data_IF_911984615899
#
_entry.id   IF_911984615899
#
_cell.length_a   1.000
_cell.length_b   1.000
_cell.length_c   1.000
_cell.angle_alpha   90.00
_cell.angle_beta   90.00
_cell.angle_gamma   90.00
#
_symmetry.space_group_name_H-M   'P 1'
#
loop_
_entity.id
_entity.type
_entity.pdbx_description
1 polymer ?
#
# COMPACT_ATOMS: atom_id res chain seq x y z
N UNK A 1 5.59 5.34 -3.05
CA UNK A 1 5.14 3.99 -3.11
C UNK A 1 4.02 3.65 -3.81
N UNK A 2 3.67 2.69 -4.48
CA UNK A 2 1.99 2.79 -4.60
C UNK A 2 1.73 1.30 -4.55
N UNK A 3 0.72 0.93 -4.00
CA UNK A 3 0.14 -0.07 -3.29
C UNK A 3 -1.85 0.34 -3.40
N UNK A 4 -2.21 -1.11 -4.24
CA UNK A 4 -3.64 -1.58 -4.08
C UNK A 4 -3.94 -1.52 -2.07
N UNK A 5 -5.09 -0.58 -2.36
CA UNK A 5 -6.08 -0.36 -1.11
C UNK A 5 -6.77 -2.11 -0.53
N UNK A 6 -6.25 -2.18 0.88
CA UNK A 6 -6.92 -3.10 1.33
C UNK A 6 -7.74 -2.69 2.38
N UNK A 7 -9.79 -3.14 1.62
CA UNK A 7 -10.89 -2.97 2.24
C UNK A 7 -11.35 -3.51 3.44
N UNK A 8 -10.50 -4.62 3.65
CA UNK A 8 -11.06 -5.90 4.85
C UNK A 8 -9.84 -4.95 6.26
N UNK A 9 -9.31 -4.54 6.04
CA UNK A 9 -8.03 -3.87 7.66
C UNK A 9 -8.75 -3.99 8.62
N UNK A 10 -9.59 -3.29 8.85
CA UNK A 10 -10.55 -3.07 10.07
C UNK A 10 -10.84 -4.14 10.69
N UNK A 11 -10.80 -5.21 9.93
CA UNK A 11 -11.46 -6.95 10.34
C UNK A 11 -10.47 -7.94 10.34
N UNK A 12 -9.85 -7.83 8.90
CA UNK A 12 -8.50 -8.60 8.97
C UNK A 12 -6.70 -7.87 9.35
N UNK A 13 -6.94 -6.59 9.89
CA UNK A 13 -5.59 -6.34 9.60
C UNK A 13 -4.70 -5.94 8.05
N UNK A 14 -4.22 -5.71 8.40
CA UNK A 14 -2.87 -5.54 6.54
C UNK A 14 -2.33 -6.83 6.06
N UNK A 15 -2.18 -6.73 5.17
CA UNK A 15 -1.75 -7.91 3.93
C UNK A 15 0.17 -8.09 4.31
N UNK A 16 0.34 -9.33 4.76
CA UNK A 16 1.93 -9.72 4.79
C UNK A 16 2.66 -9.50 3.75
N UNK A 17 2.48 -9.54 2.30
CA UNK A 17 2.51 -8.68 1.46
C UNK A 17 2.85 -7.65 1.54
N UNK A 18 2.81 -6.75 2.27
CA UNK A 18 3.02 -5.37 2.69
C UNK A 18 4.18 -5.47 3.16
N UNK A 19 4.59 -5.99 4.28
CA UNK A 19 6.04 -6.07 5.16
C UNK A 19 7.02 -6.75 4.29
N UNK A 20 6.56 -7.24 3.30
CA UNK A 20 7.48 -7.74 2.25
C UNK A 20 8.03 -6.85 1.44
N UNK A 21 6.96 -5.68 1.00
CA UNK A 21 7.39 -4.71 0.47
C UNK A 21 8.35 -3.91 0.72
N UNK A 22 7.74 -3.29 2.11
CA UNK A 22 7.99 -2.38 2.97
C UNK A 22 10.40 -2.75 3.04
N UNK A 23 10.45 -4.39 2.87
CA UNK A 23 11.04 -4.95 3.68
C UNK A 23 12.32 -4.83 2.45
N UNK A 24 11.39 -5.02 0.84
CA UNK A 24 12.89 -4.88 -0.27
C UNK A 24 12.93 -3.42 -0.34
N UNK A 25 11.79 -2.61 -0.46
CA UNK A 25 12.13 -0.96 -0.14
C UNK A 25 13.40 -0.37 1.19
N UNK A 26 13.22 -1.07 2.09
CA UNK A 26 14.59 -0.78 3.13
C UNK A 26 15.83 -1.28 2.53
N UNK A 27 15.94 -2.62 1.88
CA UNK A 27 16.66 -3.40 1.21
C UNK A 27 17.55 -2.21 0.15
N UNK A 28 16.80 -1.44 -0.71
CA UNK A 28 16.57 -0.76 -1.87
C UNK A 28 17.65 0.69 -1.15
N UNK A 29 16.73 1.16 -0.19
CA UNK A 29 17.36 2.55 1.01
C UNK A 29 19.01 2.14 1.19
N UNK A 30 19.13 0.74 1.80
CA UNK A 30 20.68 0.51 1.82
C UNK A 30 21.77 0.82 0.54
N UNK A 31 21.07 0.58 -0.14
CA UNK A 31 22.02 0.88 -1.36
C UNK A 31 22.64 2.35 -1.86
N UNK A 32 22.03 3.36 -0.96
CA UNK A 32 22.85 4.86 -1.25
C UNK A 32 21.81 5.38 -1.50
N UNK A 33 20.56 5.40 -2.07
CA UNK A 33 19.44 6.34 -2.03
C UNK A 33 19.56 7.32 -1.40
N UNK A 34 19.36 8.63 -1.60
CA UNK A 34 19.36 9.80 -0.36
C UNK A 34 18.04 10.19 0.07
N UNK A 35 17.30 10.37 -0.27
CA UNK A 35 16.06 10.60 -0.17
C UNK A 35 14.68 10.08 -0.38
N UNK A 36 14.03 9.18 0.12
CA UNK A 36 12.64 8.88 -0.37
C UNK A 36 11.70 8.77 0.55
N UNK A 37 10.42 8.45 -0.07
CA UNK A 37 9.25 8.93 0.31
C UNK A 37 8.29 8.22 0.28
N UNK A 38 7.18 7.71 1.66
CA UNK A 38 6.37 7.13 1.60
C UNK A 38 4.63 8.30 1.42
N UNK A 39 4.11 8.23 0.02
CA UNK A 39 3.15 8.39 -0.44
C UNK A 39 1.74 7.31 0.36
N UNK A 40 0.76 7.95 1.10
CA UNK A 40 -0.37 6.91 1.29
C UNK A 40 -1.12 7.96 0.66
N UNK A 41 -1.65 6.87 -0.60
CA UNK A 41 -2.68 7.22 -1.15
C UNK A 41 -4.18 6.47 -0.91
N UNK A 42 -4.26 5.75 0.49
CA UNK A 42 -5.44 4.70 1.14
C UNK A 42 -6.79 5.48 0.70
N UNK A 43 -6.68 7.08 0.63
CA UNK A 43 -7.90 7.51 1.05
C UNK A 43 -8.13 7.57 -0.73
N UNK A 44 -7.84 7.63 -1.72
CA UNK A 44 -8.05 7.29 -3.55
C UNK A 44 -9.19 6.43 -3.25
N UNK A 45 -9.90 5.62 -2.52
CA UNK A 45 -10.70 4.09 -2.31
C UNK A 45 -11.69 4.90 -2.13
N UNK A 46 -11.99 6.50 -1.70
CA UNK A 46 -13.41 6.92 -1.82
C UNK A 46 -13.76 6.98 -2.91
N UNK A 47 -13.18 6.89 -3.80
CA UNK A 47 -13.99 7.02 -5.29
C UNK A 47 -14.38 5.75 -5.65
N UNK A 48 -13.88 5.12 -5.04
CA UNK A 48 -14.68 3.40 -5.27
C UNK A 48 -16.09 3.44 -4.39
N UNK A 49 -16.78 3.91 -3.90
CA UNK A 49 -17.56 4.51 -2.78
C UNK A 49 -18.50 5.63 -2.94
N UNK A 50 -18.08 6.54 -3.83
CA UNK A 50 -19.25 7.80 -4.51
C UNK A 50 -20.16 7.01 -4.85
N UNK A 51 -20.25 5.92 -6.36
CA UNK A 51 -21.43 5.71 -7.22
C UNK A 51 -22.27 4.97 -6.01
N UNK A 52 -21.93 4.52 -4.86
CA UNK A 52 -23.10 3.44 -3.91
C UNK A 52 -23.38 4.42 -3.04
N UNK A 53 -23.26 5.59 -2.27
CA UNK A 53 -23.63 6.34 -1.47
C UNK A 53 -23.41 8.22 -1.30
N UNK A 54 -22.83 8.30 -2.52
CA UNK A 54 -22.86 9.99 -2.43
C UNK A 54 -23.94 10.33 -3.05
N UNK A 55 -24.74 11.40 -2.82
CA UNK A 55 -25.89 12.09 -2.99
C UNK A 55 -25.74 12.08 -4.74
N UNK A 56 -27.29 12.01 -5.74
CA UNK A 56 -26.51 12.13 -7.16
C UNK A 56 -25.69 13.91 -7.68
N UNK A 57 -25.65 14.77 -6.58
CA UNK A 57 -25.37 15.90 -6.98
C UNK A 57 -23.70 16.00 -7.07
N UNK A 58 -23.46 15.05 -5.99
CA UNK A 58 -21.62 14.86 -6.04
C UNK A 58 -21.48 13.75 -7.13
N UNK A 59 -22.42 13.03 -7.28
CA UNK A 59 -22.28 12.05 -8.81
C UNK A 59 -22.28 13.51 -9.97
N UNK A 60 -22.96 13.78 -10.00
CA UNK A 60 -23.42 14.90 -11.04
C UNK A 60 -22.27 15.61 -11.53
N UNK A 61 -21.38 16.14 -10.66
CA UNK A 61 -20.38 17.04 -10.60
C UNK A 61 -19.02 16.28 -10.84
N UNK A 62 -19.02 15.01 -10.66
CA UNK A 62 -17.77 14.63 -11.28
C UNK A 62 -18.15 13.55 -12.63
N UNK A 63 -19.56 13.72 -13.17
CA UNK A 63 -19.06 12.91 -13.97
C UNK A 63 -19.67 13.86 -15.40
N UNK A 64 -19.38 15.39 -14.93
CA UNK A 64 -19.43 16.57 -15.98
C UNK A 64 -17.96 17.59 -16.09
N UNK A 65 -17.10 16.42 -16.84
CA UNK A 65 -15.73 17.08 -16.87
C UNK A 65 -15.23 17.90 -16.05
N UNK A 66 -15.38 17.45 -14.40
CA UNK A 66 -14.76 17.97 -13.51
C UNK A 66 -13.60 18.60 -13.18
N UNK A 67 -13.22 20.30 -12.85
CA UNK A 67 -12.30 20.50 -12.51
C UNK A 67 -11.40 20.24 -11.22
N UNK A 68 -10.18 20.38 -11.36
CA UNK A 68 -9.10 19.31 -10.10
C UNK A 68 -9.96 20.01 -8.65
N UNK A 69 -10.63 21.07 -8.49
CA UNK A 69 -10.84 21.84 -7.51
C UNK A 69 -11.97 21.49 -7.29
N UNK A 70 -13.63 20.69 -8.17
CA UNK A 70 -14.58 20.59 -8.00
C UNK A 70 -14.11 18.62 -7.40
N UNK A 71 -12.85 18.10 -7.70
CA UNK A 71 -12.48 16.70 -7.18
C UNK A 71 -12.46 16.54 -6.10
N UNK A 72 -11.05 17.89 -5.32
CA UNK A 72 -10.78 18.09 -4.29
C UNK A 72 -11.90 17.71 -3.10
N UNK A 73 -13.04 18.78 -3.31
CA UNK A 73 -13.92 19.44 -2.96
C UNK A 73 -14.54 18.40 -2.20
N UNK A 74 -14.98 17.31 -3.52
CA UNK A 74 -15.92 16.74 -3.28
C UNK A 74 -15.16 15.13 -2.67
N UNK A 75 -13.98 15.02 -2.56
CA UNK A 75 -13.31 14.18 -2.29
C UNK A 75 -13.48 14.28 -0.51
N UNK A 76 -13.13 16.12 -0.23
CA UNK A 76 -12.92 16.45 1.15
C UNK A 76 -14.48 16.30 1.64
N UNK A 77 -15.54 16.40 1.19
CA UNK A 77 -16.33 16.57 1.63
C UNK A 77 -17.23 15.35 1.32
N UNK A 78 -16.84 13.88 0.86
CA UNK A 78 -17.62 12.79 1.02
C UNK A 78 -16.57 12.15 2.01
N UNK A 79 -15.32 12.19 2.76
CA UNK A 79 -14.92 11.82 4.08
C UNK A 79 -15.27 12.29 5.04
N UNK A 80 -15.38 13.81 4.95
CA UNK A 80 -15.81 14.26 6.27
C UNK A 80 -17.43 14.73 6.99
N UNK A 81 -18.00 14.09 5.25
CA UNK A 81 -19.45 13.56 6.15
C UNK A 81 -19.49 13.01 7.18
N UNK A 82 -20.66 13.61 8.25
CA UNK A 82 -20.09 13.81 9.62
C UNK A 82 -20.00 12.18 10.12
N UNK A 83 -19.29 11.78 11.54
CA UNK A 83 -19.83 10.48 12.25
C UNK A 83 -20.93 10.43 12.75
N UNK A 84 -21.86 11.62 13.00
CA UNK A 84 -22.75 11.21 14.00
C UNK A 84 -24.30 10.74 12.94
N UNK A 85 -23.84 10.23 11.62
CA UNK A 85 -24.77 9.78 10.68
C UNK A 85 -24.23 8.61 10.31
N UNK A 86 -22.98 8.18 10.37
CA UNK A 86 -22.19 6.94 9.70
C UNK A 86 -21.92 6.25 11.06
N UNK A 87 -22.59 5.21 11.64
CA UNK A 87 -21.72 4.44 12.48
C UNK A 87 -21.00 3.82 11.88
N UNK A 88 -19.87 3.25 12.69
CA UNK A 88 -18.66 2.48 12.44
C UNK A 88 -19.22 0.95 11.69
N UNK A 89 -20.44 0.87 11.98
CA UNK A 89 -20.93 -0.55 10.59
C UNK A 89 -21.50 -0.14 9.41
N UNK A 90 -21.50 1.49 9.12
CA UNK A 90 -21.82 1.56 7.34
C UNK A 90 -20.25 1.48 6.95
N UNK A 91 -20.84 1.63 5.59
CA UNK A 91 -19.52 1.28 4.30
C UNK A 91 -18.06 2.34 4.25
N UNK A 92 -19.04 3.76 4.70
CA UNK A 92 -18.36 5.38 4.71
C UNK A 92 -17.18 5.14 6.14
N UNK A 93 -17.83 4.41 6.86
CA UNK A 93 -17.14 4.11 8.46
C UNK A 93 -16.50 3.47 8.61
N UNK A 94 -16.46 2.13 7.64
CA UNK A 94 -15.49 1.38 7.30
C UNK A 94 -14.42 1.89 6.63
N UNK A 95 -14.48 2.26 5.62
CA UNK A 95 -13.42 3.33 4.62
C UNK A 95 -12.49 4.31 5.54
N UNK A 96 -13.30 4.90 6.54
CA UNK A 96 -12.58 5.96 7.18
C UNK A 96 -11.47 5.35 8.44
N UNK A 97 -12.29 3.76 8.71
CA UNK A 97 -11.51 3.45 9.73
C UNK A 97 -10.32 2.53 9.37
N UNK A 98 -11.09 2.56 7.78
CA UNK A 98 -9.21 1.54 7.40
C UNK A 98 -7.85 2.40 6.84
N UNK A 99 -8.49 3.70 6.14
CA UNK A 99 -7.36 4.63 5.80
C UNK A 99 -6.61 4.91 7.07
N UNK A 100 -7.53 5.29 8.38
CA UNK A 100 -6.65 5.39 9.27
C UNK A 100 -5.82 4.41 10.10
N UNK A 101 -6.19 3.30 10.03
CA UNK A 101 -5.53 1.64 10.52
C UNK A 101 -4.73 1.57 9.78
N UNK A 102 -4.65 1.97 8.23
CA UNK A 102 -3.44 2.00 7.70
C UNK A 102 -2.13 2.35 7.07
N UNK A 103 -2.44 4.09 7.66
CA UNK A 103 -1.63 5.04 8.16
C UNK A 103 -0.84 4.21 8.86
N UNK A 104 -1.49 3.75 10.40
CA UNK A 104 -0.83 2.84 11.48
C UNK A 104 -0.10 1.85 11.10
N UNK A 105 -0.93 1.22 10.01
CA UNK A 105 0.23 -0.32 10.19
C UNK A 105 1.40 0.37 9.12
N UNK A 106 1.52 1.41 8.08
CA UNK A 106 2.53 1.50 7.49
C UNK A 106 3.72 2.15 8.50
N UNK A 107 3.37 3.70 9.12
CA UNK A 107 4.23 3.54 10.19
C UNK A 107 5.12 2.79 11.02
N UNK A 108 3.99 2.07 11.50
CA UNK A 108 4.69 0.51 12.03
C UNK A 108 5.34 -0.54 11.14
N UNK A 109 5.23 -0.53 10.35
CA UNK A 109 6.33 -1.06 9.18
C UNK A 109 7.82 -0.58 9.15
N UNK A 110 7.68 1.19 8.93
CA UNK A 110 8.64 1.77 8.75
C UNK A 110 9.33 1.81 10.26
N UNK A 111 8.99 1.83 11.53
CA UNK A 111 9.35 1.87 12.61
C UNK A 111 9.93 0.48 12.75
N UNK A 112 9.17 -0.87 12.28
CA UNK A 112 9.87 -1.89 12.77
C UNK A 112 10.90 -2.50 11.85
N UNK A 113 11.14 -1.55 10.54
CA UNK A 113 11.85 -1.99 9.65
C UNK A 113 13.41 -1.07 9.62
N UNK A 114 13.57 -0.16 10.51
CA UNK A 114 13.84 0.61 11.06
C UNK A 114 14.61 1.68 9.51
N UNK A 115 13.05 2.12 8.61
CA UNK A 115 13.09 2.80 7.43
C UNK A 115 13.57 4.34 7.96
N UNK A 116 14.23 4.88 7.32
CA UNK A 116 14.27 6.47 7.70
C UNK A 116 13.75 6.97 6.33
N UNK A 117 12.51 7.45 6.59
CA UNK A 117 11.95 7.70 5.30
C UNK A 117 10.72 9.03 6.06
N UNK A 118 10.66 10.50 4.89
CA UNK A 118 9.17 11.39 4.92
C UNK A 118 7.53 10.04 4.98
N UNK A 119 7.18 10.87 5.39
CA UNK A 119 5.85 10.00 5.38
C UNK A 119 4.64 11.02 5.08
N UNK A 120 3.87 11.29 3.98
CA UNK A 120 3.04 12.02 3.68
C UNK A 120 1.60 11.35 3.28
N UNK A 121 0.74 11.70 4.12
CA UNK A 121 -0.54 11.62 3.96
C UNK A 121 -1.42 12.18 2.97
N UNK A 122 -2.26 11.79 1.96
CA UNK A 122 -2.01 12.48 0.63
C UNK A 122 -3.48 13.35 1.18
N UNK A 123 -4.32 12.34 2.04
CA UNK A 123 -5.45 13.37 2.63
C UNK A 123 -5.07 14.40 3.20
N UNK A 124 -3.85 14.82 3.75
CA UNK A 124 -3.83 16.09 4.44
C UNK A 124 -2.86 16.74 3.24
N UNK A 125 -2.48 16.71 2.21
CA UNK A 125 -2.28 17.24 1.23
C UNK A 125 -3.51 17.78 0.74
N UNK A 126 -4.16 16.83 0.15
CA UNK A 126 -5.73 17.30 -0.47
C UNK A 126 -6.33 18.94 0.38
N UNK A 127 -5.75 18.78 1.90
CA UNK A 127 -6.73 19.79 2.36
C UNK A 127 -5.93 21.11 2.48
N UNK A 128 -4.65 20.92 2.51
CA UNK A 128 -3.22 21.50 2.79
C UNK A 128 -2.37 22.45 2.32
N UNK A 129 -2.54 22.28 0.77
CA UNK A 129 -1.67 22.19 0.02
C UNK A 129 -2.33 22.27 -2.25
N UNK A 130 -2.74 23.55 -2.46
CA UNK A 130 -3.25 23.99 -3.62
C UNK A 130 -2.68 23.74 -4.79
N UNK A 131 -1.71 23.16 -4.59
CA UNK A 131 -0.73 22.47 -5.73
C UNK A 131 -0.92 21.27 -6.28
N UNK A 132 -1.72 20.54 -5.35
CA UNK A 132 -2.18 19.23 -5.81
C UNK A 132 -3.35 19.29 -6.43
N UNK A 133 -3.96 20.44 -6.23
CA UNK A 133 -4.96 20.73 -7.13
C UNK A 133 -4.56 21.01 -8.56
N UNK A 134 -3.79 21.86 -8.63
CA UNK A 134 -2.80 22.73 -9.96
C UNK A 134 -2.64 20.99 -10.89
N UNK A 135 -1.86 20.33 -10.10
CA UNK A 135 -1.17 19.19 -10.53
C UNK A 135 -2.63 17.89 -10.94
N UNK A 136 -3.60 17.96 -10.12
CA UNK A 136 -4.65 17.46 -10.60
C UNK A 136 -5.52 17.66 -12.00
N UNK A 137 -5.67 19.63 -12.22
CA UNK A 137 -6.12 19.91 -13.12
C UNK A 137 -5.27 19.75 -14.53
N UNK A 138 -3.68 19.37 -14.36
CA UNK A 138 -2.59 19.15 -15.21
C UNK A 138 -3.03 17.78 -16.04
N UNK A 139 -3.49 17.17 -14.75
CA UNK A 139 -3.44 16.14 -14.86
C UNK A 139 -4.69 15.47 -15.63
N UNK A 140 -6.13 15.87 -15.66
CA UNK A 140 -6.55 15.88 -16.00
C UNK A 140 -7.32 15.85 -17.54
N UNK A 141 -6.50 17.14 -17.74
CA UNK A 141 -6.80 17.88 -19.54
C UNK A 141 -5.28 16.71 -20.55
N UNK A 142 -4.95 15.98 -19.11
CA UNK A 142 -3.61 14.98 -19.93
C UNK A 142 -4.52 13.58 -20.11
N UNK A 143 -5.48 13.44 -19.39
CA UNK A 143 -6.52 12.08 -19.62
C UNK A 143 -6.69 12.48 -21.14
N UNK A 144 -7.51 13.61 -20.78
CA UNK A 144 -8.04 13.80 -22.45
C UNK A 144 -7.34 13.64 -23.56
N UNK A 145 -6.30 13.97 -23.33
CA UNK A 145 -5.21 13.88 -24.54
C UNK A 145 -5.09 12.11 -24.34
N UNK A 146 -4.92 11.69 -23.19
CA UNK A 146 -4.38 10.54 -23.36
C UNK A 146 -5.38 9.26 -23.96
N UNK A 147 -6.78 9.84 -23.48
CA UNK A 147 -7.65 9.24 -24.28
C UNK A 147 -8.20 9.25 -25.65
N UNK A 148 -6.97 9.86 -26.61
CA UNK A 148 -7.49 10.48 -27.96
C UNK A 148 -6.12 9.80 -28.49
N UNK A 149 -4.98 10.07 -27.75
CA UNK A 149 -3.80 9.09 -28.61
C UNK A 149 -3.40 7.58 -28.06
N UNK A 150 -4.00 7.33 -26.76
CA UNK A 150 -3.45 6.04 -26.76
C UNK A 150 -4.70 5.38 -25.73
N UNK A 151 -5.94 4.92 -26.50
CA UNK A 151 -7.19 4.74 -25.71
C UNK A 151 -7.27 3.11 -25.89
N UNK A 152 -5.90 2.56 -26.13
CA UNK A 152 -6.03 1.21 -25.43
C UNK A 152 -4.89 1.25 -24.19
N UNK A 153 -4.18 1.93 -23.79
CA UNK A 153 -3.51 2.26 -22.64
C UNK A 153 -4.73 2.18 -21.60
N UNK A 154 -5.40 3.42 -21.43
CA UNK A 154 -6.70 3.75 -21.08
C UNK A 154 -7.90 2.69 -20.81
N UNK A 155 -7.97 1.90 -21.42
CA UNK A 155 -8.63 0.70 -21.42
C UNK A 155 -8.19 -0.14 -20.49
N UNK A 156 -6.78 -1.02 -20.72
CA UNK A 156 -6.26 -1.45 -19.81
C UNK A 156 -6.12 -1.28 -18.47
N UNK A 157 -5.88 -0.15 -17.84
CA UNK A 157 -5.94 0.24 -16.71
C UNK A 157 -7.85 0.80 -16.01
N UNK A 158 -8.43 0.44 -16.88
CA UNK A 158 -9.93 0.81 -16.56
C UNK A 158 -10.34 -1.17 -17.05
N UNK A 159 -9.58 -1.95 -17.33
CA UNK A 159 -10.41 -3.51 -17.63
C UNK A 159 -10.49 -3.54 -16.03
N UNK A 160 -11.91 -4.37 -16.38
CA UNK A 160 -12.73 -5.30 -15.35
C UNK A 160 -12.76 -3.80 -14.31
N UNK A 161 -12.77 -2.81 -14.14
CA UNK A 161 -13.59 -1.72 -13.13
C UNK A 161 -14.93 -1.33 -13.53
N UNK A 162 -16.32 -1.68 -12.81
CA UNK A 162 -17.25 -1.49 -12.87
C UNK A 162 -17.39 0.40 -13.78
N UNK A 163 -18.03 -0.04 -14.57
CA UNK A 163 -18.30 1.66 -15.39
C UNK A 163 -18.69 3.01 -14.31
N UNK A 164 -18.10 3.33 -13.83
CA UNK A 164 -18.90 5.18 -12.94
C UNK A 164 -17.75 5.99 -12.92
N UNK A 165 -18.34 7.13 -13.28
CA UNK A 165 -17.55 8.17 -13.63
C UNK A 165 -16.50 8.81 -12.33
N UNK A 166 -16.97 7.77 -11.14
CA UNK A 166 -15.52 8.61 -10.02
C UNK A 166 -14.51 6.82 -10.39
N UNK A 167 -14.46 6.17 -10.66
CA UNK A 167 -13.71 5.22 -10.75
C UNK A 167 -12.66 5.93 -11.69
N UNK A 168 -13.28 6.46 -12.63
CA UNK A 168 -12.32 7.13 -13.93
C UNK A 168 -11.45 8.74 -13.29
N UNK A 169 -11.44 8.78 -12.18
CA UNK A 169 -10.57 9.79 -11.49
C UNK A 169 -9.47 9.03 -10.74
N UNK A 170 -9.07 7.62 -10.75
CA UNK A 170 -8.22 6.75 -9.99
C UNK A 170 -6.74 7.45 -10.87
N UNK A 171 -6.93 7.26 -12.10
CA UNK A 171 -5.71 7.12 -13.15
C UNK A 171 -5.23 8.86 -13.06
N UNK A 172 -6.34 10.01 -13.12
CA UNK A 172 -5.86 11.23 -12.45
C UNK A 172 -5.39 11.77 -11.33
N UNK A 173 -5.94 10.99 -10.46
CA UNK A 173 -5.47 11.24 -8.65
C UNK A 173 -3.60 10.75 -8.63
N UNK A 174 -3.46 9.51 -9.32
CA UNK A 174 -2.02 8.93 -9.51
C UNK A 174 -1.02 9.34 -10.26
N UNK A 175 -1.69 10.18 -11.09
CA UNK A 175 -0.63 11.30 -12.23
C UNK A 175 -0.33 12.13 -11.71
N UNK A 176 -1.40 12.79 -10.80
CA UNK A 176 -1.33 13.97 -10.32
C UNK A 176 -0.49 13.97 -8.87
N UNK A 177 -0.48 13.07 -8.06
CA UNK A 177 0.57 12.26 -7.62
C UNK A 177 1.57 12.59 -7.82
N UNK A 178 2.03 12.22 -8.58
CA UNK A 178 3.56 11.91 -9.23
C UNK A 178 3.88 13.58 -10.05
N UNK A 179 3.19 13.89 -10.44
CA UNK A 179 3.54 15.61 -10.56
C UNK A 179 3.55 16.25 -9.31
N UNK A 180 2.41 16.27 -8.46
CA UNK A 180 2.72 17.06 -7.24
C UNK A 180 4.40 16.65 -6.33
N UNK A 181 4.35 15.55 -6.24
CA UNK A 181 5.63 14.99 -5.68
C UNK A 181 7.17 15.42 -6.82
N UNK A 182 7.10 15.51 -8.16
CA UNK A 182 7.97 15.96 -8.33
C UNK A 182 8.32 17.92 -8.27
N UNK A 183 7.34 18.24 -8.77
CA UNK A 183 7.22 19.87 -8.20
C UNK A 183 7.35 20.19 -6.91
N UNK A 184 6.93 19.29 -5.52
CA UNK A 184 7.46 20.08 -4.60
C UNK A 184 8.95 19.33 -3.92
N UNK A 185 8.94 18.01 -4.01
CA UNK A 185 10.06 16.87 -3.28
C UNK A 185 10.93 16.89 -4.35
N UNK A 186 11.18 17.25 -5.76
CA UNK A 186 11.96 16.53 -6.56
C UNK A 186 12.24 15.21 -6.70
N UNK A 187 11.03 14.12 -6.55
CA UNK A 187 11.07 12.80 -6.68
C UNK A 187 10.49 12.54 -8.04
N UNK A 188 11.55 11.94 -8.61
CA UNK A 188 11.13 11.47 -10.27
C UNK A 188 11.47 10.04 -10.19
N UNK A 189 11.16 9.30 -9.15
CA UNK A 189 11.15 7.78 -9.27
C UNK A 189 10.11 7.11 -8.46
N UNK A 190 9.29 6.26 -8.70
CA UNK A 190 8.05 5.31 -8.15
C UNK A 190 9.14 4.26 -8.01
N UNK A 191 8.80 3.75 -6.43
CA UNK A 191 8.75 2.27 -6.18
C UNK A 191 7.56 1.53 -6.30
N UNK A 192 6.86 0.93 -6.91
CA UNK A 192 5.58 0.40 -7.13
C UNK A 192 5.40 -1.14 -7.74
N UNK A 193 4.52 -2.14 -7.29
CA UNK A 193 4.00 -3.66 -7.78
C UNK A 193 4.16 -3.59 -8.89
N UNK A 194 4.53 -4.15 -9.86
CA UNK A 194 4.16 -5.21 -10.90
C UNK A 194 2.86 -4.77 -12.07
N UNK A 195 1.83 -5.17 -10.31
CA UNK A 195 0.59 -4.68 -10.64
C UNK A 195 0.03 -3.48 -11.15
N UNK A 196 0.94 -2.64 -11.49
CA UNK A 196 0.24 -0.93 -11.24
C UNK A 196 1.12 -0.95 -12.74
N UNK A 197 1.67 -1.37 -13.56
CA UNK A 197 2.78 -0.95 -14.19
C UNK A 197 1.68 -0.50 -15.83
N UNK A 198 0.45 -0.59 -15.68
CA UNK A 198 0.09 0.47 -16.59
C UNK A 198 -0.35 1.90 -16.28
N UNK A 199 -0.88 2.30 -15.02
CA UNK A 199 -0.74 3.32 -14.06
C UNK A 199 0.79 3.97 -14.59
N UNK A 200 2.01 3.44 -13.91
CA UNK A 200 3.11 3.68 -14.44
C UNK A 200 3.89 4.07 -15.61
N UNK A 201 2.87 3.36 -16.93
CA UNK A 201 3.00 3.87 -18.23
C UNK A 201 2.36 5.31 -18.28
N UNK A 202 1.41 5.42 -18.40
CA UNK A 202 1.11 6.45 -18.24
C UNK A 202 0.98 7.71 -17.33
N UNK A 203 2.21 7.71 -16.38
CA UNK A 203 2.94 8.71 -15.66
C UNK A 203 4.01 8.83 -16.49
N UNK A 204 4.76 7.68 -16.96
CA UNK A 204 5.94 8.40 -17.53
C UNK A 204 5.86 9.34 -18.94
N UNK A 205 4.71 8.47 -19.89
CA UNK A 205 4.18 9.41 -21.25
C UNK A 205 3.91 10.65 -20.72
N UNK A 206 3.32 11.06 -19.48
CA UNK A 206 3.04 12.56 -18.98
C UNK A 206 4.20 13.30 -18.95
N UNK A 207 5.07 12.66 -18.40
CA UNK A 207 6.88 13.42 -17.99
C UNK A 207 7.02 13.55 -19.47
N UNK A 208 6.87 12.99 -20.13
CA UNK A 208 7.76 12.85 -21.34
C UNK A 208 7.07 13.85 -21.92
N UNK A 209 5.89 14.23 -21.73
CA UNK A 209 5.16 15.22 -22.55
C UNK A 209 5.66 16.97 -21.95
N UNK A 210 5.93 16.67 -20.82
CA UNK A 210 6.55 17.58 -19.79
C UNK A 210 8.02 18.03 -20.13
N UNK A 211 8.76 16.96 -20.97
CA UNK A 211 10.15 17.00 -20.77
C UNK A 211 10.90 16.97 -19.61
N UNK A 212 10.20 15.99 -18.91
CA UNK A 212 10.88 15.94 -17.76
C UNK A 212 11.49 14.57 -17.57
N UNK A 213 12.20 13.75 -16.34
CA UNK A 213 12.54 12.97 -16.27
C UNK A 213 11.32 11.92 -15.65
N UNK A 214 11.27 10.72 -15.38
CA UNK A 214 10.45 10.29 -14.94
C UNK A 214 11.17 8.63 -14.99
N UNK A 215 11.16 7.95 -13.46
CA UNK A 215 11.65 6.40 -13.47
C UNK A 215 10.52 5.77 -12.71
N UNK A 216 10.64 4.14 -12.98
CA UNK A 216 9.30 3.25 -12.11
C UNK A 216 10.28 1.89 -12.04
N UNK A 217 10.62 2.04 -10.71
CA UNK A 217 11.18 0.59 -10.45
C UNK A 217 10.13 -0.80 -9.53
N UNK A 218 9.96 -1.67 -10.04
CA UNK A 218 8.79 -2.52 -9.81
C UNK A 218 9.11 -3.59 -8.85
N UNK A 219 8.45 -4.20 -7.83
CA UNK A 219 9.06 -5.29 -7.27
C UNK A 219 8.27 -6.42 -7.48
N UNK A 220 8.59 -7.60 -7.14
CA UNK A 220 7.88 -8.62 -7.59
C UNK A 220 7.18 -8.96 -5.99
N UNK A 221 6.38 -8.69 -5.91
CA UNK A 221 5.05 -9.12 -4.55
C UNK A 221 5.42 -10.56 -4.98
N UNK A 222 5.91 -11.73 -3.66
CA UNK A 222 6.26 -12.53 -4.22
C UNK A 222 5.23 -13.76 -4.89
N UNK A 223 5.60 -14.27 -6.02
CA UNK A 223 4.87 -15.29 -6.51
C UNK A 223 4.58 -16.75 -5.55
N UNK A 224 2.93 -16.83 -5.66
CA UNK A 224 2.61 -18.20 -4.68
C UNK A 224 1.80 -18.04 -3.48
N UNK A 225 1.74 -16.40 -3.30
CA UNK A 225 0.32 -15.73 -2.55
C UNK A 225 -0.27 -15.59 -3.25
N UNK A 226 -1.44 -16.95 -3.58
CA UNK A 226 -2.96 -16.94 -4.71
C UNK A 226 -4.15 -16.18 -3.64
N UNK A 227 -3.62 -16.09 -2.32
CA UNK A 227 -4.60 -15.17 -1.39
C UNK A 227 -4.00 -14.63 -0.36
N UNK A 228 -4.89 -13.64 -0.70
CA UNK A 228 -4.44 -12.84 0.94
C UNK A 228 -4.15 -13.51 2.39
N UNK A 229 -2.78 -13.27 2.62
CA UNK A 229 -2.47 -13.24 4.62
C UNK A 229 -2.58 -12.09 5.14
N UNK A 230 -3.05 -12.13 5.60
CA UNK A 230 -3.78 -10.54 6.96
C UNK A 230 -2.55 -10.92 8.28
N UNK A 231 -1.93 -9.79 8.87
CA UNK A 231 -1.69 -9.80 9.58
C UNK A 231 -2.44 -9.30 11.28
N UNK A 232 -3.65 -9.25 11.03
CA UNK A 232 -4.35 -9.00 12.09
C UNK A 232 -5.10 -10.57 12.44
N UNK A 233 -5.37 -10.46 13.92
CA UNK A 233 -6.53 -11.69 14.48
C UNK A 233 -7.44 -11.42 14.52
N UNK A 234 -8.53 -11.80 14.00
CA UNK A 234 -10.20 -11.25 14.36
C UNK A 234 -10.83 -12.26 14.08
N UNK A 235 -11.30 -12.98 15.67
CA UNK A 235 -12.16 -14.43 15.66
C UNK A 235 -12.95 -15.31 14.23
N UNK A 236 -12.20 -16.28 13.95
CA UNK A 236 -12.80 -17.46 13.37
C UNK A 236 -11.53 -18.18 12.77
N UNK A 237 -10.87 -17.18 12.01
CA UNK A 237 -10.14 -18.06 11.10
C UNK A 237 -8.29 -17.77 11.14
N UNK A 238 -7.76 -18.84 11.07
CA UNK A 238 -6.75 -18.92 11.63
C UNK A 238 -5.27 -18.45 11.08
N UNK A 239 -4.40 -17.66 11.86
CA UNK A 239 -3.10 -17.25 11.42
C UNK A 239 -2.27 -18.66 11.80
N UNK A 240 -2.42 -19.81 11.04
CA UNK A 240 -1.94 -21.38 11.34
C UNK A 240 -1.78 -22.77 9.87
N UNK A 241 -2.03 -21.54 8.69
CA UNK A 241 -2.24 -22.47 7.52
C UNK A 241 -0.48 -23.05 7.66
N UNK A 242 0.23 -24.18 7.05
CA UNK A 242 1.41 -24.32 6.79
C UNK A 242 2.43 -23.56 5.55
N UNK A 243 1.70 -23.16 4.84
CA UNK A 243 2.42 -21.67 4.28
C UNK A 243 2.31 -20.61 4.74
N UNK A 244 1.04 -19.99 5.24
CA UNK A 244 1.32 -19.15 6.12
C UNK A 244 2.63 -19.00 7.08
N UNK A 245 3.15 -20.02 8.03
CA UNK A 245 4.32 -19.69 8.23
C UNK A 245 5.27 -19.93 7.93
N UNK A 246 4.96 -20.88 6.41
CA UNK A 246 6.44 -20.86 5.99
C UNK A 246 6.69 -19.21 5.38
N UNK A 247 5.74 -18.35 4.85
CA UNK A 247 5.59 -17.21 4.52
C UNK A 247 6.42 -15.80 5.37
N UNK A 248 5.54 -16.10 6.64
CA UNK A 248 6.07 -15.39 7.52
C UNK A 248 7.59 -15.42 7.79
N UNK A 249 7.90 -17.23 7.67
CA UNK A 249 9.09 -17.40 8.21
C UNK A 249 10.40 -16.74 7.12
N UNK A 250 9.93 -16.50 5.73
CA UNK A 250 10.82 -16.31 4.65
C UNK A 250 11.11 -14.80 5.33
N UNK A 251 9.49 -13.71 5.78
CA UNK A 251 10.48 -12.72 5.93
C UNK A 251 11.10 -12.71 7.40
N UNK A 252 10.41 -13.23 8.30
CA UNK A 252 11.16 -13.23 9.41
C UNK A 252 12.90 -13.58 9.06
N UNK A 253 13.08 -14.58 8.38
CA UNK A 253 14.77 -14.66 7.81
C UNK A 253 15.72 -13.53 7.20
N UNK A 254 14.98 -12.40 7.11
CA UNK A 254 15.06 -11.15 6.85
C UNK A 254 15.31 -10.05 8.07
N UNK A 255 14.68 -10.51 8.89
CA UNK A 255 14.59 -9.23 10.30
C UNK A 255 13.98 -9.69 11.65
N UNK A 256 15.15 -10.49 12.28
CA UNK A 256 14.98 -10.82 13.28
C UNK A 256 14.70 -9.86 14.66
N UNK A 257 14.19 -8.82 14.74
CA UNK A 257 13.93 -8.36 15.38
C UNK A 257 12.06 -8.17 15.66
N UNK A 258 11.76 -8.11 14.56
CA UNK A 258 10.32 -8.40 13.92
C UNK A 258 9.99 -9.65 14.64
N UNK A 259 10.61 -10.66 15.00
CA UNK A 259 10.44 -11.96 15.06
C UNK A 259 10.22 -12.36 16.75
N UNK A 260 10.94 -11.54 17.27
CA UNK A 260 10.49 -11.51 19.03
C UNK A 260 9.01 -10.62 19.37
N UNK A 261 8.79 -9.24 18.57
CA UNK A 261 7.80 -8.87 18.50
C UNK A 261 6.53 -9.45 17.91
N UNK A 262 6.31 -10.37 16.70
CA UNK A 262 5.38 -11.45 16.74
C UNK A 262 5.18 -12.27 17.67
N UNK A 263 6.75 -12.57 17.96
CA UNK A 263 6.03 -13.59 19.56
C UNK A 263 5.66 -12.70 20.47
N UNK A 264 6.02 -11.59 20.75
CA UNK A 264 4.81 -10.83 21.68
C UNK A 264 3.75 -10.35 21.19
N UNK A 265 3.42 -10.37 20.12
CA UNK A 265 1.81 -9.96 19.75
C UNK A 265 0.81 -11.38 19.67
N UNK A 266 1.54 -12.41 19.69
CA UNK A 266 1.16 -13.59 19.77
C UNK A 266 1.37 -14.36 21.30
N UNK A 267 2.21 -13.94 21.85
CA UNK A 267 2.27 -14.27 23.40
C UNK A 267 0.83 -14.48 24.22
N UNK A 268 -0.31 -13.12 24.23
CA UNK A 268 -1.57 -13.59 25.02
C UNK A 268 -2.06 -14.49 24.37
N UNK A 269 -2.07 -15.57 22.99
CA UNK A 269 -2.34 -16.31 22.79
C UNK A 269 -1.68 -18.25 22.88
N UNK A 270 -1.02 -17.41 23.58
CA UNK A 270 0.04 -18.67 24.14
C UNK A 270 -0.62 -19.80 25.67
N UNK A 271 -2.00 -19.42 25.58
CA UNK A 271 -2.50 -20.24 27.10
C UNK A 271 -4.22 -20.66 26.42
N UNK A 272 -4.26 -20.28 25.65
CA UNK A 272 -5.56 -20.43 24.99
C UNK A 272 -6.14 -22.02 23.94
N UNK A 273 -4.65 -22.20 23.91
CA UNK A 273 -5.03 -23.54 23.03
C UNK A 273 -4.15 -24.71 23.63
N UNK A 274 -4.85 -25.91 23.57
CA UNK A 274 -4.52 -27.13 24.48
C UNK A 274 -2.96 -28.25 24.47
N UNK A 275 -2.77 -28.26 24.81
CA UNK A 275 -1.47 -27.81 25.60
C UNK A 275 0.00 -29.30 24.78
N UNK A 276 -0.75 -30.12 23.84
CA UNK A 276 -0.60 -31.37 23.10
C UNK A 276 0.59 -30.43 21.84
N UNK A 277 -0.30 -29.11 21.77
CA UNK A 277 0.74 -28.63 20.18
C UNK A 277 1.24 -27.68 20.47
N UNK A 278 1.57 -27.06 21.15
CA UNK A 278 2.52 -26.14 21.49
C UNK A 278 4.09 -26.41 21.88
N UNK A 279 4.18 -27.64 22.34
CA UNK A 279 5.49 -28.30 22.27
C UNK A 279 5.72 -28.96 21.21
N UNK A 280 5.76 -29.22 20.16
CA UNK A 280 5.95 -29.21 18.64
C UNK A 280 6.36 -28.02 18.26
N UNK A 281 5.89 -26.92 18.47
CA UNK A 281 6.46 -25.31 18.03
C UNK A 281 7.33 -24.87 18.67
N UNK A 282 7.74 -25.26 20.08
CA UNK A 282 8.72 -24.58 21.01
C UNK A 282 10.09 -25.92 20.36
N UNK A 283 9.46 -27.44 20.58
CA UNK A 283 10.59 -28.67 19.85
C UNK A 283 10.96 -28.19 18.09
N UNK A 284 10.14 -27.69 17.05
CA UNK A 284 10.73 -27.32 16.19
C UNK A 284 11.00 -25.91 16.27
N UNK A 285 11.57 -25.38 16.86
CA UNK A 285 12.20 -23.41 17.13
C UNK A 285 13.56 -24.09 17.57
N UNK A 286 13.74 -25.12 18.42
CA UNK A 286 14.66 -25.81 19.18
C UNK A 286 15.44 -26.40 17.79
N UNK A 287 14.84 -26.90 17.06
CA UNK A 287 15.80 -28.07 16.04
C UNK A 287 16.21 -27.24 14.91
N UNK A 288 15.37 -25.78 14.48
CA UNK A 288 15.59 -24.53 13.20
C UNK A 288 17.20 -23.54 14.33
N UNK A 289 17.31 -23.53 15.74
CA UNK A 289 18.31 -22.71 16.43
C UNK A 289 19.21 -23.70 16.18
N UNK A 290 19.43 -25.12 16.43
CA UNK A 290 20.48 -25.94 16.66
C UNK A 290 21.07 -25.99 14.91
N UNK A 291 20.42 -25.79 13.86
CA UNK A 291 20.89 -26.67 12.20
C UNK A 291 21.22 -24.72 12.21
N UNK A 292 20.45 -23.73 12.52
CA UNK A 292 21.20 -22.32 11.97
C UNK A 292 22.53 -22.42 12.92
N UNK A 293 22.94 -22.73 14.20
CA UNK A 293 24.06 -22.29 14.98
C UNK A 293 25.43 -23.51 14.14
N UNK A 294 24.87 -24.97 14.01
CA UNK A 294 25.57 -25.56 13.14
C UNK A 294 26.24 -25.25 11.62
N UNK A 295 25.44 -24.11 10.89
CA UNK A 295 25.90 -23.74 9.82
C UNK A 295 26.28 -22.35 9.78
N UNK A 296 26.30 -21.80 11.21
CA UNK A 296 27.18 -20.78 11.32
C UNK A 296 28.63 -20.52 11.76
N UNK A 297 29.17 -22.43 12.21
CA UNK A 297 30.74 -22.89 12.20
C UNK A 297 31.01 -23.15 11.29
N UNK A 298 30.17 -23.71 9.87
CA UNK A 298 30.56 -24.35 8.66
C UNK A 298 30.95 -23.19 7.64
N UNK A 299 30.23 -21.93 8.18
CA UNK A 299 30.77 -20.65 7.38
C UNK A 299 32.05 -19.96 7.95
N UNK A 300 32.33 -19.71 9.02
CA UNK A 300 33.22 -19.54 9.50
C UNK A 300 34.11 -20.32 9.75
N UNK A 301 34.40 -21.78 9.19
CA UNK A 301 35.45 -22.88 9.25
C UNK A 301 35.47 -22.13 7.72
N UNK A 302 35.17 -22.33 6.75
CA UNK A 302 35.09 -22.16 5.12
C UNK A 302 36.08 -20.49 5.02
N UNK A 303 35.68 -19.50 6.04
CA UNK A 303 36.41 -18.56 5.91
C UNK A 303 38.11 -17.91 6.26
N UNK A 304 38.36 -19.26 6.96
CA UNK A 304 39.43 -19.05 7.51
C UNK A 304 40.58 -19.84 6.77
N UNK A 305 40.30 -20.53 5.27
CA UNK A 305 40.38 -21.56 4.88
C UNK A 305 41.02 -21.26 3.12
N UNK A 306 41.12 -20.00 3.00
CA UNK A 306 41.42 -19.37 1.89
C UNK A 306 42.69 -18.66 1.75
#
# INVERSE_FOLDING_TARGET
MGFGYNPQLYCNGERLEMLDYFSWFNKFLKLGTEEVLIWDASCYSIVNKINRFAPRETYSILSKDPSGKQVIECLIKEQERSPNIISPKTEIGKYRTNCQLREQYFRKFIEILNIDVSYLNSWDVFRKDERYTEALEKSLDFIKFLEKDNPNLVRKIYFNRTPNPATRLYLPLEIAEAIYLEETKGIKTKFGPISEQFFDIAIEEMFEQLELGYSTLRCKITPGIDRPVYLGIKEGRPLGSKSTYRTIKKVLKFNPELAEYLDSICEPFKGRYDDGKIETLTGFLRRISKQLEGKKEQIRGKKNGR
#
